data_IF_573315431989
#
_entry.id   IF_573315431989
#
_cell.length_a   1.000
_cell.length_b   1.000
_cell.length_c   1.000
_cell.angle_alpha   90.00
_cell.angle_beta   90.00
_cell.angle_gamma   90.00
#
_symmetry.space_group_name_H-M   'P 1'
#
loop_
_entity.id
_entity.type
_entity.pdbx_description
1 polymer ?
#
# COMPACT_ATOMS: atom_id res chain seq x y z
N UNK A 1 10.06 15.48 18.10
CA UNK A 1 9.26 14.16 17.49
C UNK A 1 8.39 13.60 17.71
N UNK A 2 6.94 13.89 16.91
CA UNK A 2 6.15 12.93 17.10
C UNK A 2 5.70 11.79 16.58
N UNK A 3 5.57 11.17 17.87
CA UNK A 3 5.19 9.82 17.82
C UNK A 3 4.60 9.27 16.95
N UNK A 4 3.86 9.75 16.40
CA UNK A 4 2.57 9.22 15.48
C UNK A 4 3.53 9.70 13.59
N UNK A 5 4.39 9.81 13.63
CA UNK A 5 4.92 10.54 12.23
C UNK A 5 6.48 8.76 12.53
N UNK A 6 5.85 7.96 11.60
CA UNK A 6 6.76 6.97 11.38
C UNK A 6 8.03 6.68 10.22
N UNK A 7 8.82 7.31 10.11
CA UNK A 7 9.88 7.01 8.71
C UNK A 7 9.92 5.77 8.57
N UNK A 8 10.15 5.29 7.48
CA UNK A 8 10.30 3.71 6.92
C UNK A 8 11.49 4.07 5.47
N UNK A 9 12.60 3.27 6.10
CA UNK A 9 13.88 4.23 4.91
C UNK A 9 13.02 2.83 3.47
N UNK A 10 13.21 3.89 2.53
CA UNK A 10 13.54 2.52 1.40
C UNK A 10 13.97 1.70 1.38
N UNK A 11 13.61 0.65 0.51
CA UNK A 11 14.15 -0.52 0.17
C UNK A 11 13.14 -2.08 0.80
N UNK A 12 12.03 -1.80 1.25
CA UNK A 12 11.00 -2.08 1.37
C UNK A 12 10.18 -2.73 0.06
N UNK A 13 9.62 -4.05 -0.35
CA UNK A 13 8.86 -4.55 -1.60
C UNK A 13 8.01 -3.72 -1.84
N UNK A 14 8.37 -3.39 -3.57
CA UNK A 14 6.75 -2.74 -3.58
C UNK A 14 6.97 -3.69 -4.80
N UNK A 15 4.87 -3.10 -5.37
CA UNK A 15 4.53 -3.82 -6.71
C UNK A 15 3.66 -4.83 -6.01
N UNK A 16 3.95 -5.80 -7.19
CA UNK A 16 3.51 -7.71 -6.70
C UNK A 16 4.33 -8.08 -5.75
N UNK A 17 4.07 -8.33 -4.57
CA UNK A 17 4.07 -9.61 -3.90
C UNK A 17 3.44 -10.83 -3.33
N UNK A 18 3.47 -11.76 -2.37
CA UNK A 18 3.20 -12.85 -1.61
C UNK A 18 2.59 -12.13 -0.23
N UNK A 19 1.89 -12.93 0.27
CA UNK A 19 1.08 -12.31 1.95
C UNK A 19 2.02 -12.55 2.62
N UNK A 20 2.92 -13.42 2.52
CA UNK A 20 3.79 -13.09 3.06
C UNK A 20 4.99 -12.32 3.10
N UNK A 21 4.98 -12.15 2.54
CA UNK A 21 6.14 -10.67 2.11
C UNK A 21 5.45 -9.64 2.52
N UNK A 22 3.98 -9.31 2.13
CA UNK A 22 3.25 -8.05 2.74
C UNK A 22 3.22 -7.73 3.93
N UNK A 23 3.11 -8.93 4.83
CA UNK A 23 3.27 -9.34 6.14
C UNK A 23 3.99 -8.64 6.56
N UNK A 24 5.37 -9.05 6.09
CA UNK A 24 7.17 -8.59 6.77
C UNK A 24 7.20 -7.10 5.84
N UNK A 25 6.84 -6.35 5.45
CA UNK A 25 6.62 -5.41 4.73
C UNK A 25 6.72 -4.48 5.68
N UNK A 26 7.87 -3.83 5.58
CA UNK A 26 7.99 -2.39 6.77
C UNK A 26 7.61 -1.22 6.96
N UNK A 27 6.86 -1.27 5.51
CA UNK A 27 5.89 0.13 5.39
C UNK A 27 4.76 -0.39 5.78
N UNK A 28 4.16 -1.74 5.56
CA UNK A 28 2.86 -2.10 6.29
C UNK A 28 2.84 -2.33 7.45
N UNK A 29 3.97 -2.56 8.26
CA UNK A 29 4.07 -2.73 9.76
C UNK A 29 3.99 -1.43 10.16
N UNK A 30 4.72 -0.60 9.50
CA UNK A 30 4.69 0.76 10.33
C UNK A 30 3.34 1.66 9.96
N UNK A 31 2.75 1.19 8.99
CA UNK A 31 1.60 2.15 8.96
C UNK A 31 0.47 1.49 9.39
N UNK A 32 0.54 0.02 9.76
CA UNK A 32 -0.71 -0.50 10.54
C UNK A 32 -0.70 -1.51 11.94
N UNK A 33 0.49 -1.41 12.23
CA UNK A 33 1.24 -2.55 13.19
C UNK A 33 1.46 -3.73 12.95
N UNK A 34 2.46 -4.59 13.39
CA UNK A 34 2.46 -5.94 13.52
C UNK A 34 1.06 -6.60 13.01
N UNK A 35 -0.14 -6.73 14.01
CA UNK A 35 -1.16 -7.00 13.77
C UNK A 35 -2.16 -6.68 12.93
N UNK A 36 -1.79 -5.87 12.61
CA UNK A 36 -2.52 -4.68 11.05
C UNK A 36 -1.88 -5.78 9.38
N UNK A 37 -0.48 -5.67 9.59
CA UNK A 37 0.11 -6.28 8.70
C UNK A 37 -0.09 -8.09 8.53
N UNK A 38 -0.02 -8.28 9.58
CA UNK A 38 -0.72 -9.84 9.40
C UNK A 38 -2.51 -9.77 9.09
N UNK A 39 -3.34 -8.94 9.55
CA UNK A 39 -4.29 -9.06 9.38
C UNK A 39 -4.77 -9.09 7.42
N UNK A 40 -3.81 -7.84 7.26
CA UNK A 40 -3.93 -7.70 5.78
C UNK A 40 -3.24 -8.40 4.83
N UNK A 41 -2.52 -9.38 5.10
CA UNK A 41 -1.58 -10.68 4.50
C UNK A 41 -2.82 -11.56 4.39
N UNK A 42 -3.12 -12.26 5.95
CA UNK A 42 -4.48 -12.73 5.94
C UNK A 42 -5.77 -12.97 4.96
N UNK A 43 -5.87 -11.57 4.75
CA UNK A 43 -7.07 -10.83 3.85
C UNK A 43 -6.67 -10.86 1.93
N UNK A 44 -5.93 -11.01 1.99
CA UNK A 44 -5.02 -11.12 0.57
C UNK A 44 -4.80 -12.41 0.19
N UNK A 45 -4.35 -13.12 1.19
CA UNK A 45 -4.10 -14.63 0.82
C UNK A 45 -5.59 -15.44 0.52
N UNK A 46 -6.46 -14.84 0.37
CA UNK A 46 -7.86 -15.10 -0.04
C UNK A 46 -8.40 -15.21 -1.55
N UNK A 47 -7.26 -14.23 -2.15
CA UNK A 47 -7.56 -13.77 -3.24
C UNK A 47 -6.69 -14.65 -4.16
N UNK A 48 -6.92 -14.79 -5.66
CA UNK A 48 -5.77 -15.33 -6.49
C UNK A 48 -5.25 -14.41 -6.95
N UNK A 49 -4.90 -13.11 -6.66
CA UNK A 49 -4.20 -11.95 -7.16
C UNK A 49 -3.25 -11.86 -5.86
N UNK A 50 -1.93 -11.75 -6.14
CA UNK A 50 -1.22 -11.36 -5.25
C UNK A 50 -1.04 -9.94 -4.99
N UNK A 51 -0.90 -9.41 -3.77
CA UNK A 51 -1.22 -8.17 -3.33
C UNK A 51 -0.04 -7.10 -4.15
N UNK A 52 0.00 -5.71 -4.35
CA UNK A 52 0.38 -5.02 -4.61
C UNK A 52 0.47 -3.39 -3.83
N UNK A 53 1.89 -3.38 -3.32
CA UNK A 53 1.97 -2.05 -3.03
C UNK A 53 2.52 -0.80 -3.88
N UNK A 54 2.05 -0.07 -4.03
CA UNK A 54 2.29 1.14 -4.39
C UNK A 54 3.27 2.45 -3.62
N UNK A 55 4.70 2.46 -4.27
CA UNK A 55 5.66 3.32 -3.04
C UNK A 55 6.77 3.74 -4.31
N UNK A 56 7.53 4.42 -3.63
CA UNK A 56 8.95 4.68 -4.16
C UNK A 56 9.84 3.67 -4.06
N UNK A 57 10.77 3.60 -5.00
CA UNK A 57 12.16 2.77 -4.92
C UNK A 57 13.35 4.00 -4.62
N UNK A 58 12.84 5.44 -4.58
CA UNK A 58 13.85 6.50 -4.30
C UNK A 58 13.25 7.82 -4.20
N UNK A 59 13.53 8.53 -3.93
CA UNK A 59 13.51 10.24 -4.22
C UNK A 59 13.91 10.79 -3.78
N UNK A 60 14.53 11.42 -4.92
CA UNK A 60 16.20 12.23 -5.28
C UNK A 60 15.18 13.79 -5.16
N UNK A 61 13.92 13.95 -5.05
CA UNK A 61 13.76 15.16 -4.99
C UNK A 61 12.69 15.17 -3.83
N UNK A 62 12.27 16.32 -3.00
CA UNK A 62 11.38 16.30 -2.31
C UNK A 62 9.50 16.48 -2.96
N UNK A 63 9.03 15.46 -2.32
CA UNK A 63 7.44 15.52 -3.18
C UNK A 63 6.19 15.33 -2.13
N UNK A 64 5.62 16.15 -2.02
CA UNK A 64 4.61 16.39 -0.96
C UNK A 64 3.31 15.70 -1.28
N UNK A 65 2.30 14.83 -0.82
CA UNK A 65 1.71 13.50 -0.80
C UNK A 65 1.20 13.45 0.28
N UNK A 66 -0.34 13.55 0.59
CA UNK A 66 -1.61 13.24 1.48
C UNK A 66 -1.98 11.91 0.67
N UNK A 67 -2.22 10.62 1.78
CA UNK A 67 -2.68 9.56 0.92
C UNK A 67 -4.09 9.75 1.63
N UNK A 68 -4.88 9.24 0.53
CA UNK A 68 -6.37 9.03 0.47
C UNK A 68 -7.17 8.19 0.24
N UNK A 69 -8.25 7.29 0.86
CA UNK A 69 -8.88 6.37 0.14
C UNK A 69 -10.05 7.18 -0.75
N UNK A 70 -9.73 5.98 -2.07
CA UNK A 70 -10.36 6.45 -2.94
C UNK A 70 -11.21 5.20 -3.74
N UNK A 71 -12.42 5.18 -3.72
CA UNK A 71 -13.30 4.04 -4.91
C UNK A 71 -13.15 4.08 -6.13
N UNK A 72 -12.09 3.62 -6.97
CA UNK A 72 -12.24 4.13 -8.61
C UNK A 72 -12.25 2.69 -9.02
N UNK A 73 -12.84 2.88 -10.13
CA UNK A 73 -12.73 1.09 -11.07
C UNK A 73 -13.90 0.11 -10.68
N UNK A 74 -14.72 0.49 -11.51
CA UNK A 74 -15.87 -0.59 -11.86
C UNK A 74 -16.28 -1.99 -10.70
N UNK A 75 -16.04 -1.54 -9.42
CA UNK A 75 -16.78 -2.52 -8.39
C UNK A 75 -16.08 -3.45 -8.51
N UNK A 76 -14.63 -3.71 -8.75
CA UNK A 76 -13.71 -4.92 -8.53
C UNK A 76 -12.52 -5.00 -7.60
N UNK A 77 -11.99 -3.74 -7.36
CA UNK A 77 -10.89 -3.69 -6.28
C UNK A 77 -11.17 -2.68 -5.22
N UNK A 78 -11.02 -2.79 -3.93
CA UNK A 78 -10.50 -1.84 -2.73
C UNK A 78 -9.58 -1.33 -3.22
N UNK A 79 -9.51 0.22 -3.29
CA UNK A 79 -8.05 0.61 -3.40
C UNK A 79 -8.10 1.88 -2.15
N UNK A 80 -6.63 2.21 -1.89
CA UNK A 80 -6.48 3.58 -0.87
C UNK A 80 -5.51 4.23 -1.72
N UNK A 81 -5.91 5.40 -2.32
CA UNK A 81 -5.87 6.39 -3.37
C UNK A 81 -5.03 7.59 -2.32
N UNK A 82 -3.61 7.89 -3.26
CA UNK A 82 -3.29 9.30 -2.84
C UNK A 82 -3.58 10.30 -4.52
N UNK A 83 -4.01 11.25 -4.13
CA UNK A 83 -4.38 12.32 -4.84
C UNK A 83 -2.68 12.89 -5.13
N UNK A 84 -2.17 12.73 -6.65
CA UNK A 84 -1.41 13.18 -7.16
C UNK A 84 -1.27 14.37 -8.47
N UNK A 85 -0.99 15.96 -7.45
CA UNK A 85 -1.28 17.07 -8.36
C UNK A 85 -2.05 16.96 -9.91
N UNK A 86 -3.35 16.77 -9.20
CA UNK A 86 -4.68 16.67 -10.61
C UNK A 86 -4.94 15.39 -11.29
N UNK A 87 -3.48 13.94 -11.17
CA UNK A 87 -4.07 12.99 -12.03
C UNK A 87 -4.05 11.92 -11.49
N UNK A 88 -5.32 11.00 -11.48
CA UNK A 88 -5.79 10.04 -10.69
C UNK A 88 -5.19 8.86 -10.20
N UNK A 89 -4.02 9.04 -10.40
CA UNK A 89 -3.03 7.66 -10.42
C UNK A 89 -2.40 6.94 -9.29
N UNK A 90 -2.20 8.06 -7.88
CA UNK A 90 -1.67 7.29 -6.82
C UNK A 90 -1.76 6.30 -6.11
N UNK A 91 -2.48 5.30 -6.77
CA UNK A 91 -2.34 4.19 -6.22
C UNK A 91 -1.53 4.28 -4.82
N UNK A 92 -2.35 3.10 -3.70
CA UNK A 92 -1.05 2.80 -2.22
C UNK A 92 -1.57 1.66 -1.80
N UNK A 93 -2.33 1.27 -2.14
CA UNK A 93 -2.69 -0.81 -1.78
C UNK A 93 -3.97 -0.63 -2.94
N UNK A 94 -4.30 -1.97 -2.98
CA UNK A 94 -4.85 -2.18 -4.03
C UNK A 94 -5.27 -3.35 -4.14
N UNK A 95 -6.45 -4.40 -3.88
CA UNK A 95 -6.63 -5.88 -4.23
C UNK A 95 -7.76 -6.09 -4.90
N UNK A 96 -7.97 -6.97 -5.90
CA UNK A 96 -9.17 -7.55 -7.16
C UNK A 96 -9.61 -8.87 -6.79
N UNK A 97 -10.74 -8.76 -7.19
CA UNK A 97 -11.45 -10.15 -7.73
C UNK A 97 -11.51 -9.95 -8.80
N UNK A 98 -10.81 -11.00 -9.55
CA UNK A 98 -11.01 -11.77 -10.86
C UNK A 98 -11.95 -12.39 -11.21
N UNK A 99 -12.67 -12.53 -12.36
CA UNK A 99 -13.81 -13.50 -12.65
C UNK A 99 -13.67 -14.85 -13.21
#
# INVERSE_FOLDING_TARGET
NDSDVKFVPFGYKTETQTPNELEKNSYIIARYGEEGAEKIAEVSSKYNVNPYLFSFKSVDEERQRMSALGDYWNGSRLSVDGDWNGDVVGHSFGVSVAD
#
